data_IF_745252930555
#
_entry.id   IF_745252930555
#
_cell.length_a   1.000
_cell.length_b   1.000
_cell.length_c   1.000
_cell.angle_alpha   90.00
_cell.angle_beta   90.00
_cell.angle_gamma   90.00
#
_symmetry.space_group_name_H-M   'P 1'
#
loop_
_entity.id
_entity.type
_entity.pdbx_description
1 polymer ?
#
# COMPACT_ATOMS: atom_id res chain seq x y z
N UNK A 1 -17.56 4.21 -10.46
CA UNK A 1 -16.91 2.63 -10.26
C UNK A 1 -15.79 2.84 -9.08
N UNK A 2 -16.44 2.46 -7.97
CA UNK A 2 -15.45 2.66 -6.73
C UNK A 2 -14.52 1.81 -6.29
N UNK A 3 -13.55 2.36 -6.35
CA UNK A 3 -12.30 1.11 -6.55
C UNK A 3 -12.09 1.17 -4.71
N UNK A 4 -11.61 -0.32 -4.02
CA UNK A 4 -11.42 -0.56 -2.64
C UNK A 4 -10.53 -0.12 -2.15
N UNK A 5 -10.61 0.47 -1.17
CA UNK A 5 -9.14 1.11 -0.29
C UNK A 5 -7.97 0.30 -0.75
N UNK A 6 -7.58 -1.20 -0.40
CA UNK A 6 -6.82 -2.18 -0.72
C UNK A 6 -5.42 -1.83 -2.10
N UNK A 7 -6.67 -1.20 -3.07
CA UNK A 7 -6.05 -1.09 -4.67
C UNK A 7 -5.68 0.09 -4.73
N UNK A 8 -6.16 1.06 -3.90
CA UNK A 8 -5.89 2.31 -4.20
C UNK A 8 -4.54 2.31 -3.22
N UNK A 9 -3.72 1.81 -2.38
CA UNK A 9 -2.96 1.61 -1.18
C UNK A 9 -1.96 0.88 -2.07
N UNK A 10 -2.11 0.03 -2.82
CA UNK A 10 -0.75 -1.02 -3.50
C UNK A 10 -0.81 -0.03 -4.96
N UNK A 11 -1.85 0.68 -5.48
CA UNK A 11 -1.43 1.50 -7.13
C UNK A 11 -0.49 2.93 -6.65
N UNK A 12 -0.65 2.91 -4.88
CA UNK A 12 0.26 4.27 -4.47
C UNK A 12 1.69 3.99 -4.28
N UNK A 13 1.67 2.51 -3.68
CA UNK A 13 3.20 1.91 -3.20
C UNK A 13 4.43 1.77 -5.02
N UNK A 14 3.07 1.27 -5.49
CA UNK A 14 3.82 0.48 -7.31
C UNK A 14 4.42 2.18 -7.99
N UNK A 15 3.78 3.41 -7.84
CA UNK A 15 4.07 4.58 -8.32
C UNK A 15 5.01 5.66 -7.33
N UNK A 16 4.92 5.10 -6.18
CA UNK A 16 5.90 5.94 -5.76
C UNK A 16 7.35 6.21 -6.03
N UNK A 17 7.96 7.03 -6.22
CA UNK A 17 9.45 7.31 -6.90
C UNK A 17 10.44 6.68 -6.22
N UNK A 18 9.69 5.80 -5.09
CA UNK A 18 11.34 5.03 -4.31
C UNK A 18 10.75 3.41 -5.64
N UNK A 19 10.10 3.27 -6.08
CA UNK A 19 10.36 2.12 -6.99
C UNK A 19 9.86 0.70 -6.09
N UNK A 20 8.82 0.96 -4.72
CA UNK A 20 8.48 0.02 -4.29
C UNK A 20 7.90 -0.89 -4.56
N UNK A 21 7.96 -2.21 -4.63
CA UNK A 21 7.09 -3.28 -4.72
C UNK A 21 6.07 -3.92 -4.00
N UNK A 22 5.00 -3.74 -4.31
CA UNK A 22 4.03 -4.35 -2.91
C UNK A 22 3.49 -5.53 -3.16
N UNK A 23 3.46 -5.98 -1.74
CA UNK A 23 3.34 -7.24 -1.35
C UNK A 23 2.05 -7.47 -0.64
N UNK A 24 0.64 -7.70 -1.07
CA UNK A 24 -0.48 -7.43 -0.49
C UNK A 24 -0.46 -8.94 0.58
N UNK A 25 -0.94 -9.16 1.74
CA UNK A 25 -1.41 -9.89 2.08
C UNK A 25 -2.69 -10.60 1.99
N UNK A 26 -3.44 -11.55 1.56
CA UNK A 26 -4.55 -12.28 1.47
C UNK A 26 -5.09 -13.36 1.62
N UNK A 27 -5.88 -13.64 1.89
CA UNK A 27 -5.87 -15.46 2.59
C UNK A 27 -7.44 -15.72 1.31
N UNK A 28 -8.01 -14.82 1.44
CA UNK A 28 -9.32 -14.80 0.09
C UNK A 28 -8.89 -15.09 -1.32
N UNK A 29 -9.23 -15.88 -2.16
CA UNK A 29 -9.19 -15.80 -3.69
C UNK A 29 -9.99 -14.34 -4.14
N UNK A 30 -10.94 -13.76 -3.73
CA UNK A 30 -11.45 -13.00 -4.44
C UNK A 30 -10.94 -11.70 -4.55
N UNK A 31 -10.35 -11.04 -2.97
CA UNK A 31 -9.77 -10.21 -2.87
C UNK A 31 -8.29 -10.09 -3.60
N UNK A 32 -7.86 -11.44 -3.66
CA UNK A 32 -6.65 -11.51 -4.77
C UNK A 32 -6.84 -11.06 -5.95
N UNK A 33 -8.05 -11.60 -6.55
CA UNK A 33 -8.10 -11.32 -8.29
C UNK A 33 -7.74 -9.71 -8.37
N UNK A 34 -8.93 -8.86 -7.09
CA UNK A 34 -9.31 -7.24 -6.96
C UNK A 34 -7.60 -6.66 -6.86
N UNK A 35 -6.97 -7.40 -6.38
CA UNK A 35 -5.74 -6.44 -5.89
C UNK A 35 -5.00 -6.33 -6.76
N UNK A 36 -4.96 -7.83 -8.17
CA UNK A 36 -4.20 -7.46 -8.90
C UNK A 36 -4.95 -6.71 -10.32
N UNK A 37 -5.73 -6.38 -9.95
CA UNK A 37 -6.56 -5.41 -11.06
C UNK A 37 -6.24 -3.74 -10.30
N UNK A 38 -5.19 -3.68 -10.59
CA UNK A 38 -4.73 -2.37 -10.40
C UNK A 38 -4.07 -1.51 -11.38
N UNK A 39 -4.21 -2.11 -12.44
CA UNK A 39 -3.13 -1.61 -13.62
C UNK A 39 -4.29 -0.73 -14.77
N UNK A 40 -5.20 -0.69 -14.58
CA UNK A 40 -6.54 -0.32 -15.30
C UNK A 40 -6.91 1.07 -14.91
N UNK A 41 -6.20 1.82 -13.73
CA UNK A 41 -6.53 3.22 -13.09
C UNK A 41 -5.13 3.89 -12.65
N UNK A 42 -4.93 4.80 -12.48
CA UNK A 42 -3.66 6.00 -12.27
C UNK A 42 -3.82 6.66 -11.56
N UNK A 43 -3.31 6.87 -10.18
CA UNK A 43 -3.52 7.85 -9.15
C UNK A 43 -3.08 9.38 -9.61
N UNK A 44 -3.77 10.63 -9.41
CA UNK A 44 -3.30 11.84 -9.94
C UNK A 44 -2.12 12.50 -8.55
N UNK A 45 -1.11 13.13 -9.27
CA UNK A 45 0.17 13.83 -8.34
C UNK A 45 -0.47 14.52 -7.43
N UNK A 46 -2.34 15.02 -7.10
CA UNK A 46 -2.96 15.32 -5.90
C UNK A 46 -3.27 14.43 -5.22
N UNK A 47 -3.56 13.12 -5.55
CA UNK A 47 -3.94 11.70 -4.38
C UNK A 47 -2.82 11.46 -4.52
N UNK A 48 -2.03 11.47 -4.85
CA UNK A 48 -0.32 10.32 -4.24
C UNK A 48 0.31 11.55 -2.86
N UNK A 49 0.16 12.92 -3.02
CA UNK A 49 -0.18 14.02 -2.67
C UNK A 49 -0.90 13.87 -0.68
N UNK A 50 -1.99 13.66 -0.82
CA UNK A 50 -2.97 13.41 0.25
C UNK A 50 -1.87 11.85 1.29
N UNK A 51 -2.04 10.52 0.05
CA UNK A 51 -1.68 9.78 0.73
C UNK A 51 0.02 9.62 0.94
N UNK A 52 0.52 10.45 0.78
CA UNK A 52 2.25 10.47 1.31
C UNK A 52 1.95 11.35 2.77
N UNK A 53 0.57 12.48 2.79
CA UNK A 53 0.76 13.32 4.03
C UNK A 53 0.23 12.45 4.99
N UNK A 54 -0.74 10.98 4.95
CA UNK A 54 -0.90 10.27 5.54
C UNK A 54 0.24 9.48 6.43
N UNK A 55 1.28 9.78 6.16
CA UNK A 55 2.47 8.90 6.99
C UNK A 55 2.99 9.67 8.01
N UNK A 56 2.44 8.76 9.01
CA UNK A 56 2.96 9.56 10.19
C UNK A 56 4.37 8.99 11.03
N UNK A 57 5.36 8.16 10.22
CA UNK A 57 6.93 7.43 10.91
C UNK A 57 6.43 6.50 12.02
N UNK A 58 5.32 5.78 12.09
CA UNK A 58 4.82 4.88 13.10
C UNK A 58 5.15 3.66 12.57
N UNK A 59 5.49 2.44 13.28
CA UNK A 59 5.19 1.18 12.93
C UNK A 59 3.93 0.89 13.68
N UNK A 60 3.04 0.15 12.83
CA UNK A 60 2.00 -0.97 13.40
C UNK A 60 2.36 -2.13 14.60
N UNK A 61 3.43 -2.88 14.49
CA UNK A 61 4.05 -3.33 15.33
C UNK A 61 5.10 -2.58 16.07
N UNK A 62 5.25 -2.30 17.76
CA UNK A 62 6.63 -1.93 17.92
C UNK A 62 7.28 -2.92 18.32
N UNK A 63 7.22 -4.20 18.62
CA UNK A 63 7.91 -5.33 18.65
C UNK A 63 8.96 -5.89 16.89
N UNK A 64 8.22 -4.88 15.73
CA UNK A 64 9.25 -5.18 14.37
C UNK A 64 10.32 -4.17 14.30
N UNK A 65 10.63 -3.81 15.74
CA UNK A 65 11.94 -2.30 15.16
C UNK A 65 12.87 -3.34 14.77
N UNK A 66 13.17 -3.34 13.95
CA UNK A 66 14.86 -3.96 13.16
C UNK A 66 16.19 -3.22 14.13
N UNK A 67 15.87 -2.37 14.41
CA UNK A 67 16.64 -1.49 15.61
C UNK A 67 16.87 -2.04 16.93
N UNK A 68 15.48 -2.88 17.40
CA UNK A 68 15.38 -3.13 18.94
C UNK A 68 14.67 -4.38 18.57
N UNK A 69 14.89 -5.28 17.85
CA UNK A 69 14.14 -6.50 17.88
C UNK A 69 14.74 -7.93 19.28
N UNK A 70 13.42 -7.87 19.87
CA UNK A 70 13.81 -8.43 21.50
C UNK A 70 13.46 -10.22 20.54
N UNK A 71 14.63 -10.56 20.33
CA UNK A 71 15.08 -12.16 20.83
C UNK A 71 15.62 -12.66 22.19
#
# INVERSE_FOLDING_TARGET
MTKKPSAIVIRGCWYSRIGLIAIPRCDNPDYTTENLQIFDFELTPAEMAIISGLNRNERTYEKNDPDNFPW
#
